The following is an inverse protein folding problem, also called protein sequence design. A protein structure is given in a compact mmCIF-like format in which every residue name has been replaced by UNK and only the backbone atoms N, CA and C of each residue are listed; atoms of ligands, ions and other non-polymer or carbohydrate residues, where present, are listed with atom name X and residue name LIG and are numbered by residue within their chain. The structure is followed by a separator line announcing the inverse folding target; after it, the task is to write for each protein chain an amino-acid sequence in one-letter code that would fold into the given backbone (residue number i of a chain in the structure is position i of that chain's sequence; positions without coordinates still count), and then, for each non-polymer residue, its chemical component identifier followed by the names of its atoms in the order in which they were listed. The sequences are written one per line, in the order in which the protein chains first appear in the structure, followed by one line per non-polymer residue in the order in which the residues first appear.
data_IF_516954566737
#
_entry.id   IF_516954566737
#
_cell.length_a   1.000
_cell.length_b   1.000
_cell.length_c   1.000
_cell.angle_alpha   90.00
_cell.angle_beta   90.00
_cell.angle_gamma   90.00
#
_symmetry.space_group_name_H-M   'P 1'
#
loop_
_entity.id
_entity.type
_entity.pdbx_description
1 polymer ?
#
# COMPACT_ATOMS: atom_id res chain seq x y z
N UNK A 1 -18.55 7.04 3.09
CA UNK A 1 -17.27 6.22 3.19
C UNK A 1 -17.27 5.96 1.58
N UNK A 2 -16.12 6.33 0.83
CA UNK A 2 -15.74 6.09 -0.39
C UNK A 2 -14.80 5.19 -1.33
N UNK A 3 -14.30 4.33 -0.03
CA UNK A 3 -14.04 3.23 -0.42
C UNK A 3 -12.93 2.73 0.99
N UNK A 4 -11.52 2.10 0.63
CA UNK A 4 -11.06 1.31 1.95
C UNK A 4 -9.42 1.15 1.38
N UNK A 5 -9.24 0.35 2.47
CA UNK A 5 -7.65 -0.16 2.46
C UNK A 5 -7.52 -1.13 3.27
N UNK A 6 -6.47 -1.88 3.11
CA UNK A 6 -6.44 -3.26 3.75
C UNK A 6 -5.22 -3.96 3.92
N UNK A 7 -4.72 -4.16 5.10
CA UNK A 7 -3.21 -5.17 5.13
C UNK A 7 -3.86 -6.24 5.34
N UNK A 8 -3.23 -7.85 4.78
CA UNK A 8 -3.54 -9.13 4.83
C UNK A 8 -2.38 -9.48 5.23
N UNK A 9 -2.28 -10.37 6.42
CA UNK A 9 -1.01 -10.66 6.97
C UNK A 9 -0.92 -12.10 6.97
N UNK A 10 -0.21 -12.91 6.06
CA UNK A 10 -0.26 -14.59 5.58
C UNK A 10 -0.15 -15.44 7.03
N UNK A 11 0.38 -15.15 7.94
CA UNK A 11 1.02 -15.99 8.84
C UNK A 11 0.74 -14.99 11.06
N UNK A 12 0.01 -15.46 11.72
CA UNK A 12 -0.07 -14.59 12.70
C UNK A 12 1.62 -14.77 13.55
N UNK A 13 2.41 -15.42 13.30
CA UNK A 13 3.50 -15.54 14.50
C UNK A 13 5.01 -14.80 13.11
N UNK A 14 4.42 -14.22 12.09
CA UNK A 14 5.59 -13.44 11.30
C UNK A 14 5.36 -12.54 10.45
N UNK A 15 4.56 -11.12 11.04
CA UNK A 15 4.11 -9.92 10.93
C UNK A 15 4.99 -9.33 9.98
N UNK A 16 6.03 -9.99 8.88
CA UNK A 16 7.24 -9.05 8.16
C UNK A 16 6.65 -9.09 6.84
N UNK A 17 5.58 -9.89 6.65
CA UNK A 17 5.19 -9.47 5.02
C UNK A 17 3.59 -9.40 5.20
N UNK A 18 3.26 -8.21 4.43
CA UNK A 18 1.97 -7.52 4.66
C UNK A 18 1.28 -7.58 3.14
N UNK A 19 0.51 -7.96 2.94
CA UNK A 19 -0.27 -7.64 1.51
C UNK A 19 -1.02 -6.28 1.44
N UNK A 20 -0.73 -5.52 1.11
CA UNK A 20 -1.61 -4.35 0.72
C UNK A 20 -2.99 -4.18 -0.19
N UNK A 21 -4.35 -3.56 0.10
CA UNK A 21 -4.67 -3.38 -0.94
C UNK A 21 -5.89 -2.41 -0.63
N UNK A 22 -6.10 -1.86 -1.86
CA UNK A 22 -6.56 -0.38 -1.90
C UNK A 22 -8.05 -0.12 -2.95
N UNK A 23 -9.16 0.12 -2.66
CA UNK A 23 -10.29 0.61 -3.87
C UNK A 23 -10.98 1.93 -3.39
N UNK A 24 -11.29 2.38 -4.56
CA UNK A 24 -11.80 4.04 -4.29
C UNK A 24 -13.19 3.22 -5.26
N UNK A 25 -14.20 3.23 -4.82
CA UNK A 25 -15.74 2.55 -4.99
C UNK A 25 -16.48 4.04 -5.52
N UNK A 26 -16.43 5.05 -5.12
CA UNK A 26 -17.16 6.26 -5.87
C UNK A 26 -16.44 6.87 -6.94
N UNK A 27 -16.64 6.31 -8.12
CA UNK A 27 -16.00 6.87 -9.18
C UNK A 27 -15.62 8.40 -9.21
N UNK A 28 -16.41 9.64 -8.67
CA UNK A 28 -16.17 10.57 -8.73
C UNK A 28 -15.32 11.24 -7.62
N UNK A 29 -14.65 10.33 -6.70
CA UNK A 29 -13.60 10.24 -5.64
C UNK A 29 -12.04 10.00 -6.60
N UNK A 30 -12.29 9.55 -7.86
CA UNK A 30 -10.95 8.88 -8.22
C UNK A 30 -10.01 10.17 -9.03
N UNK A 31 -9.05 9.86 -9.12
CA UNK A 31 -8.56 11.23 -9.49
C UNK A 31 -7.97 12.11 -8.39
N UNK A 32 -8.03 12.11 -7.60
CA UNK A 32 -8.26 13.22 -6.75
C UNK A 32 -6.93 12.92 -5.38
N UNK A 33 -5.84 11.93 -5.93
CA UNK A 33 -5.15 11.63 -4.61
C UNK A 33 -5.73 11.10 -2.76
N UNK A 34 -7.03 10.35 -3.44
CA UNK A 34 -7.86 9.94 -2.36
C UNK A 34 -6.71 8.81 -1.56
N UNK A 35 -6.79 7.62 -3.20
CA UNK A 35 -6.31 6.44 -2.92
C UNK A 35 -4.71 6.55 -2.76
N UNK A 36 -3.81 7.46 -2.98
CA UNK A 36 -2.95 7.95 -2.60
C UNK A 36 -2.40 7.90 -1.37
N UNK A 37 -2.93 9.01 -0.90
CA UNK A 37 -3.03 9.87 0.67
C UNK A 37 -3.33 8.90 1.39
N UNK A 38 -4.60 7.66 1.49
CA UNK A 38 -5.20 6.67 2.01
C UNK A 38 -4.11 5.53 2.38
N UNK A 39 -2.83 5.14 1.14
CA UNK A 39 -2.31 4.27 0.95
C UNK A 39 -1.19 4.63 1.97
N UNK A 40 -0.79 5.66 1.89
CA UNK A 40 0.90 6.08 2.81
C UNK A 40 0.66 6.26 3.85
N UNK A 41 -1.03 6.85 4.36
CA UNK A 41 -1.08 6.30 5.74
C UNK A 41 -1.23 4.80 6.18
N UNK A 42 -1.61 4.10 5.16
CA UNK A 42 -2.04 2.17 5.68
C UNK A 42 -0.25 2.03 5.85
N UNK A 43 0.32 2.11 5.15
CA UNK A 43 1.82 1.95 4.56
C UNK A 43 2.59 2.52 5.80
N UNK A 44 2.28 3.78 6.39
CA UNK A 44 3.31 4.14 7.38
C UNK A 44 2.76 3.64 8.82
N UNK A 45 1.27 3.55 8.82
CA UNK A 45 0.44 2.33 10.08
C UNK A 45 1.41 1.37 10.21
N UNK A 46 1.37 0.44 8.93
CA UNK A 46 2.15 -0.86 8.97
C UNK A 46 3.32 -0.73 9.55
N UNK A 47 4.07 -0.09 9.01
CA UNK A 47 5.75 0.48 9.30
C UNK A 47 5.36 0.43 10.89
N UNK A 48 4.73 1.34 11.52
CA UNK A 48 5.24 1.87 13.12
C UNK A 48 4.59 1.23 14.13
N UNK A 49 3.52 0.73 13.94
CA UNK A 49 2.34 -0.09 14.49
C UNK A 49 2.02 -1.53 14.35
N UNK A 50 2.83 -1.40 13.11
CA UNK A 50 2.26 -3.70 12.88
C UNK A 50 3.94 -4.33 12.73
N UNK A 51 4.76 -3.31 12.21
CA UNK A 51 6.01 -3.23 12.34
C UNK A 51 6.89 -4.86 10.87
N UNK A 52 5.61 -4.22 10.13
CA UNK A 52 5.76 -4.64 8.83
C UNK A 52 7.58 -4.80 8.20
N UNK A 53 7.90 -5.55 7.22
CA UNK A 53 9.23 -5.33 6.95
C UNK A 53 9.02 -5.28 5.54
N UNK A 54 8.27 -6.14 4.84
CA UNK A 54 7.77 -5.65 3.57
C UNK A 54 6.32 -6.29 2.77
N UNK A 55 5.77 -4.94 2.14
CA UNK A 55 4.59 -4.84 1.46
C UNK A 55 4.65 -5.70 0.15
N UNK A 56 3.71 -6.39 -0.08
CA UNK A 56 3.38 -7.05 -1.42
C UNK A 56 1.81 -6.75 -1.66
N UNK A 57 1.69 -6.21 -3.27
CA UNK A 57 0.68 -5.94 -4.17
C UNK A 57 0.55 -6.75 -5.44
N UNK A 58 -0.70 -7.20 -5.50
CA UNK A 58 -1.13 -7.60 -6.57
C UNK A 58 -2.36 -6.94 -7.40
N UNK A 59 -1.43 -6.93 -8.60
CA UNK A 59 -2.71 -5.87 -9.14
C UNK A 59 -3.03 -6.61 -10.80
N UNK A 60 -4.60 -6.43 -10.80
CA UNK A 60 -4.54 -6.65 -12.60
C UNK A 60 -3.89 -5.69 -13.37
N UNK A 61 -3.57 -6.59 -14.61
CA UNK A 61 -2.56 -6.22 -15.10
C UNK A 61 -2.67 -4.86 -15.96
N UNK A 62 -4.11 -4.69 -16.77
CA UNK A 62 -5.13 -3.72 -16.85
C UNK A 62 -5.40 -2.11 -16.17
N UNK A 63 -4.71 -2.50 -15.23
CA UNK A 63 -4.71 -1.38 -13.84
C UNK A 63 -4.25 -0.67 -14.10
N UNK A 64 -3.02 0.04 -14.79
CA UNK A 64 -2.05 1.00 -15.06
C UNK A 64 -2.08 1.97 -14.23
N UNK A 65 -3.36 2.79 -13.98
CA UNK A 65 -3.26 3.58 -12.90
C UNK A 65 -2.93 3.50 -11.57
N UNK A 66 -3.30 2.04 -10.76
CA UNK A 66 -2.77 1.52 -9.90
C UNK A 66 -1.10 0.75 -9.43
N UNK A 67 -0.81 0.63 -10.91
CA UNK A 67 0.44 -0.11 -11.02
C UNK A 67 1.59 1.00 -10.35
N UNK A 68 1.47 2.23 -11.70
CA UNK A 68 2.12 3.66 -11.93
C UNK A 68 2.27 4.15 -10.41
N UNK A 69 0.66 3.68 -9.16
CA UNK A 69 1.04 4.53 -8.16
C UNK A 69 1.76 3.96 -7.69
N UNK A 70 1.84 2.44 -7.54
CA UNK A 70 2.61 1.82 -6.32
C UNK A 70 4.37 2.34 -6.88
N UNK A 71 4.90 1.80 -8.01
CA UNK A 71 5.26 2.19 -8.90
C UNK A 71 6.20 3.47 -8.39
N UNK A 72 5.37 4.58 -8.19
CA UNK A 72 5.77 5.98 -7.70
C UNK A 72 5.81 5.85 -6.08
N UNK A 73 5.21 5.06 -5.11
CA UNK A 73 5.84 4.65 -4.15
C UNK A 73 6.97 4.09 -3.39
N UNK A 74 7.60 3.50 -4.48
CA UNK A 74 8.99 2.50 -4.67
C UNK A 74 8.91 1.48 -4.59
N UNK A 75 7.55 0.88 -5.16
CA UNK A 75 7.53 -0.95 -5.42
C UNK A 75 7.98 -1.33 -6.45
N UNK A 76 8.78 -2.60 -6.54
CA UNK A 76 8.96 -2.91 -7.90
C UNK A 76 8.74 -4.37 -8.40
N UNK A 77 8.47 -4.37 -8.94
CA UNK A 77 7.71 -5.58 -10.13
C UNK A 77 8.51 -7.11 -9.97
N UNK A 78 7.56 -7.64 -9.04
CA UNK A 78 8.76 -9.16 -8.79
C UNK A 78 8.00 -10.05 -9.52
N UNK A 79 6.97 -10.27 -9.66
CA UNK A 79 6.66 -11.71 -10.60
C UNK A 79 5.39 -10.99 -11.46
N UNK A 80 4.92 -12.09 -12.32
CA UNK A 80 3.56 -11.72 -13.14
C UNK A 80 2.51 -13.14 -13.07
N UNK A 81 1.48 -13.04 -13.32
CA UNK A 81 0.32 -14.22 -13.02
C UNK A 81 -0.08 -14.51 -14.72
N UNK A 82 0.09 -14.90 -15.51
CA UNK A 82 -0.66 -15.11 -16.84
C UNK A 82 -2.33 -15.79 -16.21
N UNK A 83 -2.08 -17.08 -15.25
CA UNK A 83 -3.51 -17.66 -14.72
C UNK A 83 -4.64 -16.19 -14.34
N UNK A 84 -3.79 -15.64 -13.56
CA UNK A 84 -4.92 -14.91 -12.85
C UNK A 84 -4.48 -13.08 -13.70
N UNK A 85 -3.95 -12.78 -14.62
CA UNK A 85 -4.13 -12.10 -15.08
C UNK A 85 -3.45 -10.69 -14.28
N UNK A 86 -2.39 -10.78 -13.25
CA UNK A 86 -1.26 -9.77 -12.38
C UNK A 86 -0.56 -9.52 -12.64
N UNK A 87 -0.05 -8.46 -12.18
CA UNK A 87 1.10 -8.27 -11.86
C UNK A 87 1.63 -8.19 -10.15
N UNK A 88 2.46 -8.77 -9.56
CA UNK A 88 2.91 -8.41 -8.06
C UNK A 88 4.04 -7.71 -8.05
N UNK A 89 4.22 -6.60 -7.11
CA UNK A 89 4.86 -5.49 -6.64
C UNK A 89 5.18 -5.81 -5.08
N UNK A 90 6.68 -5.54 -4.95
CA UNK A 90 6.87 -5.49 -3.25
C UNK A 90 7.94 -4.18 -3.11
N UNK A 91 7.85 -4.50 -1.98
CA UNK A 91 7.88 -3.29 -1.09
C UNK A 91 8.76 -3.91 0.09
N UNK A 92 10.28 -3.77 0.23
CA UNK A 92 11.17 -3.89 1.44
C UNK A 92 11.27 -2.43 2.02
N UNK A 93 10.68 -2.68 3.13
CA UNK A 93 11.28 -1.69 4.56
C UNK A 93 11.84 -1.61 4.64
N UNK A 94 13.13 -0.50 4.51
CA UNK A 94 14.73 -0.03 4.60
C UNK A 94 14.60 1.29 5.10
N UNK A 95 15.40 1.81 5.59
CA UNK A 95 15.85 3.14 6.37
C UNK A 95 15.83 4.34 5.01
N UNK A 96 15.91 3.83 4.25
CA UNK A 96 16.11 5.14 2.92
C UNK A 96 14.21 5.28 2.56
N UNK A 97 13.51 4.20 2.37
CA UNK A 97 12.46 3.93 2.18
C UNK A 97 11.80 4.63 3.26
N UNK A 98 11.55 4.35 4.57
CA UNK A 98 10.92 4.97 5.75
C UNK A 98 11.19 6.36 5.67
N UNK A 99 12.60 7.18 5.17
CA UNK A 99 12.78 8.51 5.38
C UNK A 99 11.70 9.23 4.27
N UNK A 100 11.54 8.61 3.02
CA UNK A 100 11.04 8.74 1.72
C UNK A 100 9.17 8.92 2.24
N UNK A 101 9.00 7.86 2.68
CA UNK A 101 7.50 7.70 3.45
C UNK A 101 7.22 9.00 4.13
N UNK A 102 7.84 8.83 5.10
CA UNK A 102 7.90 10.05 6.29
C UNK A 102 7.53 11.51 5.74
N UNK A 103 8.51 11.79 5.21
CA UNK A 103 8.76 13.12 4.15
C UNK A 103 7.52 12.98 3.35
N UNK A 104 6.89 12.12 2.57
CA UNK A 104 5.42 12.10 2.00
C UNK A 104 4.59 12.07 2.46
N UNK A 105 4.58 11.60 3.67
CA UNK A 105 2.94 11.44 4.49
C UNK A 105 3.00 13.08 4.59
N UNK A 106 4.10 13.53 5.82
CA UNK A 106 3.79 14.55 5.97
C UNK A 106 3.92 14.85 7.42
N UNK A 107 3.20 15.75 8.00
CA UNK A 107 2.50 15.71 9.56
C UNK A 107 0.62 14.96 9.52
N UNK A 108 1.19 13.70 10.36
CA UNK A 108 -0.38 13.59 10.74
C UNK A 108 -0.61 13.32 12.44
N UNK A 109 -1.73 13.22 12.84
CA UNK A 109 -2.59 12.82 14.37
C UNK A 109 -2.97 11.47 14.45
N UNK A 110 -2.52 10.80 15.15
CA UNK A 110 -3.02 9.66 16.14
C UNK A 110 -4.26 10.16 16.86
N UNK A 111 -5.38 9.95 16.44
CA UNK A 111 -6.71 10.35 17.00
C UNK A 111 -7.17 8.92 17.46
N UNK A 112 -7.06 8.64 19.35
CA UNK A 112 -7.62 7.30 19.52
C UNK A 112 -8.93 7.99 20.45
N UNK A 113 -9.75 7.08 19.78
CA UNK A 113 -11.16 7.12 20.33
C UNK A 113 -11.66 6.22 21.67
N UNK A 114 -11.64 6.77 22.38
CA UNK A 114 -12.04 6.47 24.13
C UNK A 114 -13.20 5.20 23.90
#
# INVERSE_FOLDING_TARGET
MVGDTNLFFANDLDHVVAEAEIMIAETQARGKHIGWRAMLLMLMYGVTSLHVRQYVVKITRDNQISINMFEKMGFVLTSTSEVFNEVTLNRIVDDSWITWLTATVGEYDVIEED
#
